data_IF_203535627410
#
_entry.id   IF_203535627410
#
_cell.length_a   1.000
_cell.length_b   1.000
_cell.length_c   1.000
_cell.angle_alpha   90.00
_cell.angle_beta   90.00
_cell.angle_gamma   90.00
#
_symmetry.space_group_name_H-M   'P 1'
#
loop_
_entity.id
_entity.type
_entity.pdbx_description
1 polymer ?
#
# COMPACT_ATOMS: atom_id res chain seq x y z
N UNK A 1 5.08 3.17 -14.48
CA UNK A 1 5.68 4.44 -13.45
C UNK A 1 6.71 4.36 -13.21
N UNK A 2 7.58 5.36 -13.43
CA UNK A 2 8.83 5.15 -13.00
C UNK A 2 9.26 5.49 -11.26
N UNK A 3 9.90 4.82 -10.68
CA UNK A 3 9.98 4.94 -9.26
C UNK A 3 10.61 6.53 -8.77
N UNK A 4 10.16 7.34 -8.01
CA UNK A 4 10.77 8.50 -7.84
C UNK A 4 11.45 8.22 -6.25
N UNK A 5 12.74 8.94 -6.70
CA UNK A 5 14.00 8.80 -5.85
C UNK A 5 13.94 10.11 -5.04
N UNK A 6 14.05 9.50 -3.34
CA UNK A 6 14.34 10.83 -2.68
C UNK A 6 15.92 10.56 -1.65
N UNK A 7 17.03 11.99 -1.74
CA UNK A 7 18.05 12.23 -1.51
C UNK A 7 18.03 11.74 0.24
N UNK A 8 18.85 10.68 0.91
CA UNK A 8 19.17 10.90 2.36
C UNK A 8 20.80 10.95 2.96
N UNK A 9 20.85 11.56 3.94
CA UNK A 9 22.45 11.19 4.28
C UNK A 9 23.34 10.03 4.18
N UNK A 10 22.39 8.62 4.43
CA UNK A 10 22.87 7.00 3.74
C UNK A 10 22.80 7.03 2.36
N UNK A 11 22.82 8.34 1.55
CA UNK A 11 22.02 7.28 -0.01
C UNK A 11 20.54 7.89 -0.46
N UNK A 12 20.50 7.56 -2.34
CA UNK A 12 19.64 7.90 -2.65
C UNK A 12 18.51 6.37 -2.28
N UNK A 13 17.40 7.06 -1.54
CA UNK A 13 16.15 5.81 -1.54
C UNK A 13 14.92 6.04 -2.74
N UNK A 14 15.12 4.84 -2.86
CA UNK A 14 13.39 4.25 -4.31
C UNK A 14 12.55 4.66 -3.71
N UNK A 15 11.47 5.36 -3.50
CA UNK A 15 10.85 5.21 -3.29
C UNK A 15 9.24 4.01 -3.81
N UNK A 16 8.17 3.37 -3.63
CA UNK A 16 6.99 3.41 -3.62
C UNK A 16 6.23 3.67 -5.04
N UNK A 17 6.39 2.38 -6.04
CA UNK A 17 5.78 2.84 -6.67
C UNK A 17 3.78 2.87 -7.00
N UNK A 18 3.68 2.26 -6.17
CA UNK A 18 2.78 2.21 -5.37
C UNK A 18 1.99 2.79 -4.25
N UNK A 19 1.09 3.19 -3.70
CA UNK A 19 0.55 4.05 -2.68
C UNK A 19 -1.00 3.43 -2.22
N UNK A 20 -1.32 2.89 -3.17
CA UNK A 20 -2.87 2.75 -2.50
C UNK A 20 -3.07 1.32 -1.53
N UNK A 21 -4.02 0.63 -1.56
CA UNK A 21 -4.31 -0.07 -0.69
C UNK A 21 -4.03 -1.82 -1.37
N UNK A 22 -3.56 -2.54 -1.40
CA UNK A 22 -3.22 -3.74 -1.45
C UNK A 22 -4.00 -4.95 -0.96
N UNK A 23 -4.98 -5.75 -1.95
CA UNK A 23 -5.83 -6.58 -1.86
C UNK A 23 -6.42 -7.68 -2.84
N UNK A 24 -6.61 -8.97 -2.79
CA UNK A 24 -7.00 -9.71 -4.03
C UNK A 24 -5.89 -9.58 -5.41
N UNK A 25 -4.83 -9.78 -4.65
CA UNK A 25 -3.93 -9.61 -5.81
C UNK A 25 -3.47 -8.59 -6.73
N UNK A 26 -4.37 -7.40 -6.26
CA UNK A 26 -3.84 -6.13 -7.07
C UNK A 26 -4.13 -4.85 -6.26
N UNK A 27 -3.63 -3.57 -6.34
CA UNK A 27 -3.59 -1.86 -5.81
C UNK A 27 -5.23 -1.46 -6.11
N UNK A 28 -5.19 -0.99 -5.18
CA UNK A 28 -6.85 -0.20 -5.19
C UNK A 28 -6.53 0.93 -4.61
N UNK A 29 -7.19 1.90 -4.62
CA UNK A 29 -7.42 3.57 -4.56
C UNK A 29 -8.41 3.10 -3.32
N UNK A 30 -8.19 3.86 -2.08
CA UNK A 30 -8.77 3.98 -0.95
C UNK A 30 -10.27 4.53 -1.47
N UNK A 31 -11.53 3.64 -0.82
CA UNK A 31 -13.04 3.81 -1.20
C UNK A 31 -13.08 4.84 -1.07
N UNK A 32 -12.77 5.84 0.44
CA UNK A 32 -13.19 7.16 0.59
C UNK A 32 -12.44 8.36 0.11
N UNK A 33 -11.64 7.90 -1.04
CA UNK A 33 -10.69 8.81 -1.63
C UNK A 33 -9.76 9.39 -0.85
N UNK A 34 -9.73 9.33 0.46
CA UNK A 34 -8.25 10.42 1.22
C UNK A 34 -6.99 9.76 1.35
N UNK A 35 -6.18 10.63 1.28
CA UNK A 35 -4.77 10.27 1.05
C UNK A 35 -4.16 10.92 2.76
N UNK A 36 -3.16 10.43 3.06
CA UNK A 36 -2.21 10.83 3.59
C UNK A 36 -0.94 11.37 3.32
N UNK A 37 -0.61 12.36 3.62
CA UNK A 37 0.97 12.90 3.08
C UNK A 37 2.12 12.52 3.61
N UNK A 38 2.94 11.63 3.05
CA UNK A 38 3.95 11.38 3.64
C UNK A 38 5.11 12.56 3.73
N UNK A 39 5.89 12.90 4.86
CA UNK A 39 7.03 13.88 4.61
C UNK A 39 8.50 13.00 5.28
N UNK A 40 9.70 13.23 4.77
CA UNK A 40 10.62 13.21 4.89
C UNK A 40 11.21 14.32 6.22
N UNK A 41 11.56 13.43 7.33
CA UNK A 41 11.62 14.22 8.78
C UNK A 41 12.78 15.36 8.71
N UNK A 42 13.53 14.75 8.08
CA UNK A 42 15.00 15.38 7.86
C UNK A 42 14.94 16.98 7.16
N UNK A 43 13.99 16.64 5.95
CA UNK A 43 14.12 17.86 4.82
C UNK A 43 12.84 18.76 5.03
N UNK A 44 11.80 18.08 5.46
CA UNK A 44 10.31 18.23 5.29
C UNK A 44 9.54 18.11 3.76
N UNK A 45 10.34 17.69 2.74
CA UNK A 45 9.89 17.77 1.53
C UNK A 45 8.83 16.65 1.81
N UNK A 46 7.75 16.87 0.93
CA UNK A 46 6.37 15.56 0.59
C UNK A 46 7.16 14.75 -0.69
N UNK A 47 7.12 13.27 0.28
CA UNK A 47 7.45 12.57 -0.67
C UNK A 47 6.44 11.58 -1.38
N UNK A 48 5.75 11.24 -1.26
CA UNK A 48 4.28 11.26 -1.30
C UNK A 48 3.00 11.01 -0.48
N UNK A 49 1.80 11.02 -0.70
CA UNK A 49 0.67 10.43 -0.84
C UNK A 49 0.07 8.67 -0.44
N UNK A 50 -0.07 8.78 0.40
CA UNK A 50 -0.49 6.86 0.75
C UNK A 50 -2.05 6.96 1.10
N UNK A 51 -2.59 5.76 0.99
CA UNK A 51 -4.13 5.63 0.88
C UNK A 51 -4.09 5.38 2.45
N UNK A 52 -5.46 6.18 3.11
CA UNK A 52 -5.92 6.34 3.77
C UNK A 52 -7.00 5.50 4.29
N UNK A 53 -6.74 4.19 4.26
CA UNK A 53 -7.94 2.98 4.02
C UNK A 53 -8.54 2.85 5.39
N UNK A 54 -10.05 3.77 4.93
CA UNK A 54 -11.19 3.33 6.15
C UNK A 54 -11.51 2.32 6.55
N UNK A 55 -12.93 1.76 7.15
CA UNK A 55 -13.66 0.67 7.36
C UNK A 55 -14.11 -0.41 6.17
N UNK A 56 -14.33 0.84 5.12
CA UNK A 56 -15.20 -0.15 4.02
C UNK A 56 -13.84 -0.98 3.43
N UNK A 57 -12.64 -0.22 3.10
CA UNK A 57 -11.31 -0.75 2.80
C UNK A 57 -10.95 -2.14 3.89
N UNK A 58 -11.29 -2.35 4.23
CA UNK A 58 -10.75 -3.25 5.77
C UNK A 58 -11.78 -4.12 5.46
N UNK A 59 -13.05 -4.08 5.39
CA UNK A 59 -14.27 -4.93 5.05
C UNK A 59 -13.95 -6.03 3.75
N UNK A 60 -13.54 -4.67 2.56
CA UNK A 60 -12.94 -5.35 1.04
C UNK A 60 -12.21 -6.46 1.45
N UNK A 61 -11.05 -5.56 1.67
CA UNK A 61 -9.65 -6.56 2.17
C UNK A 61 -10.02 -8.09 3.00
N UNK A 62 -10.59 -8.21 3.73
CA UNK A 62 -11.20 -9.21 4.53
C UNK A 62 -11.39 -10.23 4.18
N UNK A 63 -12.70 -9.61 3.10
CA UNK A 63 -13.59 -10.48 2.10
C UNK A 63 -12.72 -11.33 1.61
N UNK A 64 -11.79 -10.53 0.26
CA UNK A 64 -11.16 -11.10 -0.45
C UNK A 64 -9.79 -12.52 0.63
N UNK A 65 -9.30 -11.92 1.41
CA UNK A 65 -8.83 -12.98 2.76
C UNK A 65 -9.18 -13.86 3.10
N UNK A 66 -10.79 -13.84 3.08
CA UNK A 66 -11.92 -15.17 3.51
C UNK A 66 -12.07 -15.98 2.36
N UNK A 67 -11.91 -15.42 1.09
CA UNK A 67 -11.87 -15.90 -0.32
C UNK A 67 -10.42 -16.61 -0.55
N UNK A 68 -9.85 -15.68 -0.16
CA UNK A 68 -8.21 -16.59 -0.47
C UNK A 68 -7.94 -17.72 0.45
N UNK A 69 -8.18 -17.69 1.97
CA UNK A 69 -8.42 -18.72 2.81
C UNK A 69 -9.00 -20.33 2.32
N UNK A 70 -10.22 -20.20 1.73
CA UNK A 70 -10.82 -21.35 0.93
C UNK A 70 -10.35 -22.06 0.17
N UNK A 71 -9.54 -21.44 -0.40
CA UNK A 71 -8.59 -22.04 -1.66
C UNK A 71 -7.01 -22.45 -0.98
N UNK A 72 -6.87 -21.61 -0.50
CA UNK A 72 -5.75 -21.66 0.16
C UNK A 72 -5.17 -23.24 1.23
N UNK A 73 -6.32 -23.45 2.17
CA UNK A 73 -6.63 -24.20 2.95
C UNK A 73 -6.56 -25.75 2.33
N UNK A 74 -6.65 -25.54 0.94
CA UNK A 74 -7.21 -27.05 0.07
C UNK A 74 -5.42 -26.58 -0.48
N UNK A 75 -4.48 -26.24 -0.32
CA UNK A 75 -2.87 -26.58 -0.57
C UNK A 75 -2.16 -27.33 0.28
N UNK A 76 -1.62 -28.26 -0.72
CA UNK A 76 -1.15 -29.44 -0.23
C UNK A 76 0.46 -28.72 0.96
N UNK A 77 0.63 -29.14 1.90
CA UNK A 77 1.91 -28.52 3.05
C UNK A 77 3.07 -29.11 1.86
N UNK A 78 3.87 -28.52 1.93
CA UNK A 78 5.47 -28.87 1.40
C UNK A 78 5.94 -30.11 2.03
#
# INVERSE_FOLDING_TARGET
MAGKTHKTASGDVQLPANNGVYYDGGWHAPVNERWTDITAPGTGERLMAVADAGAEDVARAARAARAGARAWRRTAPL
#
